data_IF_547992479388
#
_entry.id   IF_547992479388
#
_cell.length_a   1.000
_cell.length_b   1.000
_cell.length_c   1.000
_cell.angle_alpha   90.00
_cell.angle_beta   90.00
_cell.angle_gamma   90.00
#
_symmetry.space_group_name_H-M   'P 1'
#
loop_
_entity.id
_entity.type
_entity.pdbx_description
1 polymer ?
#
# COMPACT_ATOMS: atom_id res chain seq x y z
N UNK A 1 -11.54 20.21 6.59
CA UNK A 1 -11.40 21.06 7.78
C UNK A 1 -10.06 20.62 8.15
N UNK A 2 -8.87 21.64 8.27
CA UNK A 2 -7.45 21.77 7.71
C UNK A 2 -7.16 21.51 9.92
N UNK A 3 -5.96 20.31 9.87
CA UNK A 3 -5.44 20.47 11.33
C UNK A 3 -5.33 21.36 12.01
N UNK A 4 -5.44 22.42 12.93
CA UNK A 4 -5.06 23.32 13.70
C UNK A 4 -3.84 23.69 14.97
N UNK A 5 -3.18 22.80 14.95
CA UNK A 5 -2.47 22.07 15.98
C UNK A 5 -0.93 22.19 15.28
N UNK A 6 -0.88 22.51 14.49
CA UNK A 6 0.81 22.75 13.87
C UNK A 6 1.30 23.62 14.38
N UNK A 7 1.85 24.04 15.76
CA UNK A 7 2.47 25.25 16.25
C UNK A 7 4.37 24.70 16.54
N UNK A 8 5.19 25.58 15.67
CA UNK A 8 6.13 25.34 16.09
C UNK A 8 6.73 25.89 17.35
N UNK A 9 7.37 24.86 18.02
CA UNK A 9 8.13 25.78 19.26
C UNK A 9 9.18 26.28 18.74
N UNK A 10 9.86 27.93 19.84
CA UNK A 10 10.91 28.59 19.82
C UNK A 10 12.16 27.80 19.26
N UNK A 11 12.24 26.83 19.32
CA UNK A 11 13.48 25.86 19.33
C UNK A 11 13.34 24.93 17.53
N UNK A 12 12.62 25.42 16.71
CA UNK A 12 12.22 24.89 15.84
C UNK A 12 11.90 23.76 15.56
N UNK A 13 11.65 22.77 16.73
CA UNK A 13 10.75 21.35 16.30
C UNK A 13 9.57 21.16 16.33
N UNK A 14 8.42 20.92 15.11
CA UNK A 14 6.98 20.65 15.34
C UNK A 14 6.79 19.92 16.39
N UNK A 15 5.95 20.00 17.56
CA UNK A 15 4.99 19.58 18.35
C UNK A 15 4.04 18.20 17.65
N UNK A 16 4.57 17.24 17.19
CA UNK A 16 3.67 16.41 16.74
C UNK A 16 2.39 16.22 17.18
N UNK A 17 1.61 15.35 17.01
CA UNK A 17 -0.14 14.87 17.42
C UNK A 17 0.36 14.29 18.41
N UNK A 18 -0.51 13.79 19.77
CA UNK A 18 -0.10 13.61 21.14
C UNK A 18 0.60 11.76 21.20
N UNK A 19 0.29 11.43 19.44
CA UNK A 19 1.64 10.25 19.25
C UNK A 19 2.65 10.68 18.72
N UNK A 20 4.00 10.24 19.55
CA UNK A 20 5.51 10.54 18.86
C UNK A 20 5.75 10.61 17.54
N UNK A 21 4.52 11.17 16.42
CA UNK A 21 5.24 11.15 14.68
C UNK A 21 4.97 12.14 14.42
N UNK A 22 6.12 12.18 13.21
CA UNK A 22 6.01 13.12 12.16
C UNK A 22 5.29 13.56 11.45
N UNK A 23 4.74 14.85 11.35
CA UNK A 23 3.43 16.12 10.61
C UNK A 23 3.88 15.31 9.62
N UNK A 24 3.51 14.41 8.75
CA UNK A 24 3.04 14.37 7.23
C UNK A 24 1.94 14.23 7.18
N UNK A 25 1.22 15.08 6.04
CA UNK A 25 -0.13 14.90 5.87
C UNK A 25 -0.63 13.56 5.57
N UNK A 26 0.03 12.45 5.61
CA UNK A 26 -0.78 11.11 5.84
C UNK A 26 -0.33 10.23 7.17
N UNK A 27 0.48 10.99 8.57
CA UNK A 27 0.23 10.52 9.17
C UNK A 27 -0.12 10.16 10.65
N UNK A 28 -1.79 10.35 9.99
CA UNK A 28 -2.84 10.35 11.06
C UNK A 28 -3.68 8.97 10.39
N UNK A 29 -3.27 8.14 9.45
CA UNK A 29 -4.50 6.85 9.51
C UNK A 29 -4.48 5.67 10.57
N UNK A 30 -5.21 5.23 10.58
CA UNK A 30 -5.55 4.25 11.44
C UNK A 30 -5.05 2.58 11.92
N UNK A 31 -3.68 2.72 10.67
CA UNK A 31 -3.02 1.73 10.84
C UNK A 31 -1.75 1.90 10.45
N UNK A 32 -1.18 3.16 10.79
CA UNK A 32 0.15 3.43 10.83
C UNK A 32 0.81 2.31 12.12
N UNK A 33 1.39 1.50 11.50
CA UNK A 33 2.64 0.56 12.23
C UNK A 33 3.73 1.87 12.48
N UNK A 34 3.92 2.05 14.05
CA UNK A 34 4.79 3.23 14.12
C UNK A 34 6.07 2.56 14.51
N UNK A 35 7.24 3.21 13.58
CA UNK A 35 8.69 2.27 13.66
C UNK A 35 9.05 2.77 15.09
N UNK A 36 9.30 2.07 16.16
CA UNK A 36 10.24 2.41 17.64
C UNK A 36 11.49 1.96 17.10
N UNK A 37 11.72 1.71 15.68
CA UNK A 37 13.40 0.66 15.82
C UNK A 37 14.21 2.36 14.44
N UNK A 38 13.34 2.55 14.01
CA UNK A 38 13.82 3.72 12.76
C UNK A 38 15.16 4.68 13.22
N UNK A 39 15.53 4.94 14.92
CA UNK A 39 16.65 5.49 15.20
C UNK A 39 17.82 4.28 15.85
N UNK A 40 17.59 2.67 16.32
CA UNK A 40 18.83 2.39 16.66
C UNK A 40 19.36 1.64 15.51
N UNK A 41 20.82 2.13 15.79
CA UNK A 41 22.05 1.40 14.97
C UNK A 41 21.91 -0.02 15.30
N UNK A 42 21.68 -0.70 14.37
CA UNK A 42 22.19 -2.49 14.43
C UNK A 42 23.47 -2.73 14.52
N UNK A 43 23.24 -3.34 15.85
CA UNK A 43 24.86 -4.05 16.35
C UNK A 43 25.70 -4.49 15.60
N UNK A 44 26.41 -4.29 15.20
CA UNK A 44 27.95 -4.56 14.68
C UNK A 44 27.90 -4.59 13.27
N UNK A 45 27.20 -3.64 12.71
CA UNK A 45 27.50 -3.26 11.45
C UNK A 45 26.64 -4.74 10.45
N UNK A 46 25.50 -5.27 10.73
CA UNK A 46 24.89 -5.98 10.24
C UNK A 46 24.21 -5.48 8.80
N UNK A 47 23.79 -6.26 7.64
CA UNK A 47 22.92 -5.94 7.07
C UNK A 47 21.89 -5.61 7.17
N UNK A 48 20.82 -4.44 6.90
CA UNK A 48 19.11 -4.42 7.00
C UNK A 48 18.51 -5.60 6.59
N UNK A 49 17.36 -6.02 7.49
CA UNK A 49 16.74 -7.01 6.48
C UNK A 49 15.81 -6.29 5.23
N UNK A 50 16.54 -7.41 4.04
CA UNK A 50 16.15 -6.80 2.69
C UNK A 50 14.44 -6.74 1.85
N UNK A 51 13.46 -7.27 3.76
CA UNK A 51 12.57 -7.35 3.15
C UNK A 51 11.78 -6.33 3.80
N UNK A 52 10.57 -5.57 2.90
CA UNK A 52 9.85 -4.80 3.33
C UNK A 52 8.31 -5.17 2.85
N UNK A 53 7.64 -3.96 4.08
CA UNK A 53 6.16 -3.96 3.86
C UNK A 53 5.67 -3.10 3.13
N UNK A 54 5.01 -3.46 2.21
CA UNK A 54 4.21 -2.79 1.36
C UNK A 54 2.61 -2.54 0.97
N UNK A 55 2.14 -1.70 1.40
CA UNK A 55 0.64 -1.78 1.12
C UNK A 55 0.10 -0.79 0.01
N UNK A 56 -1.25 -1.38 -0.09
CA UNK A 56 -1.82 -1.26 -1.33
C UNK A 56 -3.29 -0.86 -1.22
N UNK A 57 -4.24 -0.35 -2.06
CA UNK A 57 -5.72 -0.07 -1.41
C UNK A 57 -6.24 -1.17 -0.81
N UNK A 58 -7.77 -0.38 0.00
CA UNK A 58 -7.94 -1.57 0.91
C UNK A 58 -7.30 -2.16 1.99
N UNK A 59 -6.13 -1.70 2.52
CA UNK A 59 -5.46 -2.41 3.71
C UNK A 59 -4.62 -3.34 3.05
N UNK A 60 -4.67 -4.12 2.00
CA UNK A 60 -3.86 -5.07 1.69
C UNK A 60 -2.44 -4.43 1.69
N UNK A 61 -1.73 -6.13 2.30
CA UNK A 61 -0.19 -5.53 2.65
C UNK A 61 0.05 -6.89 2.63
N UNK A 62 1.51 -6.73 1.48
CA UNK A 62 2.79 -7.67 1.24
C UNK A 62 3.83 -7.17 1.27
N UNK A 63 4.58 -8.52 1.41
CA UNK A 63 6.11 -8.28 2.00
C UNK A 63 6.36 -8.65 0.27
N UNK A 64 7.80 -7.85 0.01
CA UNK A 64 8.13 -7.92 -0.92
C UNK A 64 10.00 -7.92 -0.82
N UNK A 65 10.71 -8.53 -1.06
CA UNK A 65 12.31 -8.58 -1.26
C UNK A 65 13.13 -7.63 -1.75
N UNK A 66 13.56 -6.35 -1.25
CA UNK A 66 14.81 -5.47 -1.62
C UNK A 66 16.07 -5.86 -2.59
N UNK A 67 15.85 -6.50 -3.57
CA UNK A 67 16.74 -7.17 -4.07
C UNK A 67 18.26 -6.13 -4.38
N UNK A 68 17.81 -5.29 -4.81
CA UNK A 68 18.32 -4.08 -5.18
C UNK A 68 18.86 -2.78 -4.35
N UNK A 69 18.83 -3.59 -3.31
CA UNK A 69 18.91 -2.64 -1.94
C UNK A 69 18.86 -1.42 -2.19
N UNK A 70 17.39 -0.75 -3.09
CA UNK A 70 17.04 0.79 -2.96
C UNK A 70 16.94 1.12 -1.39
N UNK A 71 17.40 2.30 -1.19
CA UNK A 71 16.99 3.47 0.41
C UNK A 71 15.98 3.97 0.51
N UNK A 72 14.86 2.79 0.80
CA UNK A 72 13.53 2.99 1.12
C UNK A 72 13.30 3.57 2.44
N UNK A 73 12.27 4.30 2.56
CA UNK A 73 11.74 4.85 3.83
C UNK A 73 10.51 4.57 3.87
N UNK A 74 9.64 4.36 4.57
CA UNK A 74 8.56 4.54 5.45
C UNK A 74 7.88 5.39 4.59
N UNK A 75 6.94 5.45 3.89
CA UNK A 75 5.67 6.45 3.70
C UNK A 75 6.56 6.61 1.98
N UNK A 76 7.43 5.95 1.76
CA UNK A 76 8.41 6.11 0.20
C UNK A 76 6.72 5.20 -0.97
N UNK A 77 6.33 5.72 -2.03
CA UNK A 77 5.54 5.52 -3.20
C UNK A 77 6.29 3.70 -4.19
N UNK A 78 6.53 3.08 -4.25
CA UNK A 78 7.58 2.23 -4.76
C UNK A 78 6.11 1.46 -5.72
N UNK A 79 6.92 1.38 -7.03
CA UNK A 79 6.38 0.09 -7.97
C UNK A 79 7.10 -1.35 -7.60
N UNK A 80 5.99 -2.05 -7.53
CA UNK A 80 6.04 -4.02 -7.18
C UNK A 80 5.91 -4.34 -8.19
N UNK A 81 6.64 -5.84 -7.96
CA UNK A 81 6.19 -6.80 -9.04
C UNK A 81 5.03 -7.18 -8.72
N UNK A 82 4.27 -7.52 -9.92
CA UNK A 82 2.73 -8.12 -9.97
C UNK A 82 2.89 -9.24 -11.07
N UNK A 83 1.69 -10.10 -10.62
CA UNK A 83 1.29 -11.17 -11.46
C UNK A 83 1.33 -11.41 -12.77
N UNK A 84 0.40 -9.27 -13.06
CA UNK A 84 0.88 -9.04 -14.55
C UNK A 84 1.05 -7.67 -14.41
N UNK A 85 1.74 -7.20 -15.29
CA UNK A 85 2.15 -5.69 -15.14
C UNK A 85 2.92 -5.22 -13.70
N UNK A 86 2.64 -4.09 -13.38
CA UNK A 86 3.39 -3.41 -12.20
C UNK A 86 2.11 -2.88 -11.48
N UNK A 87 2.74 -3.22 -10.01
CA UNK A 87 1.68 -2.48 -9.00
C UNK A 87 2.11 -1.05 -8.14
N UNK A 88 1.34 -0.29 -7.54
CA UNK A 88 2.19 0.84 -7.49
C UNK A 88 1.62 0.90 -5.62
N UNK A 89 2.30 0.98 -4.85
CA UNK A 89 2.07 0.77 -2.93
C UNK A 89 2.96 1.68 -2.24
N UNK A 90 2.45 1.92 -0.90
CA UNK A 90 3.26 2.57 0.01
C UNK A 90 4.02 1.55 0.95
N UNK A 91 5.15 2.03 1.32
CA UNK A 91 6.22 1.77 2.11
C UNK A 91 5.92 1.76 3.63
N UNK A 92 4.96 0.79 4.50
CA UNK A 92 5.26 0.69 5.54
C UNK A 92 5.43 1.01 6.73
N UNK A 93 6.64 -0.79 6.64
CA UNK A 93 7.62 -1.00 7.52
C UNK A 93 8.99 -1.81 6.62
N UNK A 94 10.17 -1.39 6.99
CA UNK A 94 11.30 -1.42 6.77
C UNK A 94 12.07 -2.21 7.85
N UNK A 95 13.37 -2.76 7.47
CA UNK A 95 14.29 -3.44 8.45
C UNK A 95 13.63 -4.61 9.39
N UNK A 96 14.24 -4.77 10.48
CA UNK A 96 14.04 -6.00 11.34
C UNK A 96 12.22 -6.17 11.76
N UNK A 97 11.58 -5.08 11.66
CA UNK A 97 10.36 -4.96 11.75
C UNK A 97 9.82 -5.87 11.29
N UNK A 98 9.97 -6.16 9.82
CA UNK A 98 9.70 -6.64 8.69
C UNK A 98 10.15 -7.93 8.96
N UNK A 99 10.61 -8.41 9.53
CA UNK A 99 11.48 -10.32 10.03
C UNK A 99 10.02 -10.29 11.19
N UNK A 100 9.71 -9.94 12.06
CA UNK A 100 8.93 -10.08 13.36
C UNK A 100 7.26 -10.08 12.83
N UNK A 101 7.16 -9.01 12.20
CA UNK A 101 5.90 -8.71 11.06
C UNK A 101 5.46 -10.42 10.06
N UNK A 102 6.81 -10.46 9.34
CA UNK A 102 6.57 -12.07 8.78
C UNK A 102 6.71 -13.40 9.62
N UNK A 103 7.06 -13.13 10.47
CA UNK A 103 7.28 -14.52 11.37
C UNK A 103 6.05 -14.60 12.05
N UNK A 104 5.05 -13.89 12.69
CA UNK A 104 4.31 -13.88 13.14
C UNK A 104 2.63 -14.07 12.39
N UNK A 105 3.13 -13.76 11.63
CA UNK A 105 1.60 -14.31 10.07
C UNK A 105 2.57 -15.13 9.40
N UNK A 106 3.24 -16.04 9.85
CA UNK A 106 3.80 -17.29 8.94
C UNK A 106 3.90 -17.30 6.99
N UNK A 107 4.39 -15.61 7.00
CA UNK A 107 4.91 -15.74 5.79
C UNK A 107 5.40 -16.64 5.40
N UNK A 108 5.08 -16.98 4.05
CA UNK A 108 6.36 -18.13 3.03
C UNK A 108 7.13 -16.88 2.22
N UNK A 109 8.30 -17.68 1.80
CA UNK A 109 9.61 -16.78 1.14
C UNK A 109 9.32 -17.55 -0.23
N UNK A 110 8.87 -18.50 -0.31
CA UNK A 110 9.09 -18.98 -1.63
C UNK A 110 8.38 -18.11 -2.60
N UNK A 111 7.38 -17.34 -2.65
CA UNK A 111 7.04 -16.26 -3.64
C UNK A 111 7.57 -14.71 -3.61
N UNK A 112 8.94 -14.98 -3.52
CA UNK A 112 9.65 -14.12 -3.63
C UNK A 112 9.50 -12.60 -4.83
N UNK A 113 8.26 -12.10 -4.35
CA UNK A 113 8.06 -10.54 -5.17
C UNK A 113 9.10 -9.82 -5.00
N UNK A 114 9.68 -9.12 -6.12
CA UNK A 114 10.47 -7.71 -6.04
C UNK A 114 9.84 -6.67 -6.22
N UNK A 115 10.75 -5.31 -5.39
CA UNK A 115 10.22 -4.18 -5.73
C UNK A 115 11.21 -3.77 -7.13
N UNK A 116 10.70 -3.17 -7.83
CA UNK A 116 11.38 -2.67 -9.07
C UNK A 116 12.04 -1.61 -8.61
N UNK A 117 11.54 -0.14 -8.48
CA UNK A 117 12.18 0.98 -8.22
C UNK A 117 11.10 1.70 -7.41
N UNK A 118 11.72 3.50 -6.70
CA UNK A 118 11.01 4.10 -6.27
C UNK A 118 9.88 4.49 -7.67
N UNK A 119 8.66 4.72 -7.14
CA UNK A 119 7.74 5.32 -8.07
C UNK A 119 7.80 6.36 -8.89
N UNK A 120 7.91 6.82 -9.82
CA UNK A 120 8.51 8.28 -10.41
C UNK A 120 7.17 8.69 -10.51
N UNK A 121 7.14 10.11 -10.97
CA UNK A 121 5.55 11.05 -11.08
C UNK A 121 4.68 10.41 -11.47
N UNK A 122 5.48 9.68 -13.20
CA UNK A 122 4.53 9.03 -14.08
C UNK A 122 4.08 8.30 -13.23
N UNK A 123 4.09 7.23 -12.60
CA UNK A 123 3.93 6.06 -11.99
C UNK A 123 2.62 6.32 -11.22
N UNK A 124 3.01 7.69 -10.35
CA UNK A 124 1.55 8.23 -9.51
C UNK A 124 1.02 8.80 -10.65
N UNK A 125 0.64 9.37 -11.21
CA UNK A 125 -0.19 9.89 -11.71
C UNK A 125 -1.13 9.28 -12.79
N UNK A 126 -0.20 8.15 -13.42
CA UNK A 126 -0.84 6.65 -13.71
C UNK A 126 -2.20 6.03 -12.81
N UNK A 127 -1.53 6.11 -11.52
CA UNK A 127 -1.79 5.08 -10.44
C UNK A 127 -2.85 6.24 -9.82
N UNK A 128 -3.13 7.62 -9.42
CA UNK A 128 -4.02 8.51 -9.06
C UNK A 128 -4.96 8.25 -10.44
N UNK A 129 -5.04 8.93 -12.02
CA UNK A 129 -6.10 7.79 -12.70
C UNK A 129 -6.73 7.41 -12.82
N UNK A 130 -5.99 5.96 -12.22
CA UNK A 130 -6.55 5.00 -12.41
C UNK A 130 -7.72 4.20 -10.94
N UNK A 131 -7.14 5.09 -10.14
CA UNK A 131 -8.06 4.86 -8.90
C UNK A 131 -9.45 6.10 -9.11
N UNK A 132 -9.26 7.29 -9.89
CA UNK A 132 -10.23 7.69 -10.13
C UNK A 132 -11.20 7.23 -11.19
N UNK A 133 -10.71 6.46 -12.20
CA UNK A 133 -11.89 5.43 -12.72
C UNK A 133 -12.47 4.43 -11.50
N UNK A 134 -12.35 4.24 -10.78
CA UNK A 134 -12.62 2.86 -10.09
C UNK A 134 -14.24 3.05 -9.66
N UNK A 135 -14.87 4.83 -9.39
CA UNK A 135 -16.18 4.70 -8.92
C UNK A 135 -17.05 4.80 -10.04
N UNK A 136 -16.62 5.44 -11.24
CA UNK A 136 -17.29 5.70 -12.43
C UNK A 136 -17.36 4.18 -12.78
N UNK A 137 -16.66 3.43 -13.01
CA UNK A 137 -16.10 1.93 -13.41
C UNK A 137 -17.46 1.30 -12.22
N UNK A 138 -17.21 1.49 -11.39
CA UNK A 138 -18.57 0.74 -10.29
C UNK A 138 -19.79 0.57 -10.73
N UNK A 139 -20.38 1.93 -10.89
CA UNK A 139 -21.68 2.58 -11.32
C UNK A 139 -22.11 1.56 -12.76
N UNK A 140 -20.89 1.45 -13.62
CA UNK A 140 -20.87 0.88 -15.09
C UNK A 140 -21.20 -0.84 -14.79
N UNK A 141 -20.83 -1.41 -13.99
CA UNK A 141 -20.39 -2.77 -13.57
C UNK A 141 -21.65 -3.27 -13.27
N UNK A 142 -22.48 -2.43 -12.40
CA UNK A 142 -23.52 -2.72 -11.28
C UNK A 142 -24.64 -2.60 -12.64
N UNK A 143 -24.70 -1.95 -13.62
CA UNK A 143 -25.55 -1.48 -14.73
C UNK A 143 -25.52 -3.09 -15.36
N UNK A 144 -23.90 -3.77 -16.15
CA UNK A 144 -23.66 -4.98 -16.61
C UNK A 144 -24.02 -5.85 -16.11
N UNK A 145 -24.13 -5.79 -14.68
CA UNK A 145 -24.75 -6.99 -13.66
C UNK A 145 -26.46 -7.58 -13.82
N UNK A 146 -26.63 -6.54 -13.92
CA UNK A 146 -28.40 -6.13 -14.45
C UNK A 146 -28.71 -6.23 -15.72
N UNK A 147 -28.03 -5.93 -16.85
CA UNK A 147 -28.24 -6.08 -18.03
C UNK A 147 -28.37 -7.66 -18.37
N UNK A 148 -27.40 -7.74 -17.72
CA UNK A 148 -26.52 -9.67 -18.06
C UNK A 148 -27.62 -10.81 -16.72
N UNK A 149 -28.54 -9.73 -16.14
CA UNK A 149 -29.12 -10.69 -15.15
C UNK A 149 -28.36 -11.59 -14.18
N UNK A 150 -27.27 -11.11 -14.15
CA UNK A 150 -26.41 -12.04 -13.03
C UNK A 150 -26.91 -11.37 -11.50
N UNK A 151 -26.99 -12.28 -10.81
CA UNK A 151 -27.54 -12.41 -9.56
C UNK A 151 -26.06 -12.19 -8.15
N UNK A 152 -25.88 -11.23 -8.52
CA UNK A 152 -24.22 -10.63 -7.62
C UNK A 152 -24.80 -9.14 -7.53
N UNK A 153 -23.98 -8.89 -6.35
CA UNK A 153 -23.99 -7.35 -5.94
C UNK A 153 -22.41 -7.09 -5.97
N UNK A 154 -21.87 -5.85 -6.58
CA UNK A 154 -20.56 -5.61 -6.73
C UNK A 154 -19.93 -4.61 -5.62
N UNK A 155 -19.46 -4.72 -4.47
CA UNK A 155 -18.59 -4.46 -3.46
C UNK A 155 -17.51 -3.32 -3.78
N UNK A 156 -16.98 -3.26 -4.77
CA UNK A 156 -15.44 -2.94 -4.62
C UNK A 156 -14.92 -2.93 -5.79
N UNK A 157 -14.18 -2.11 -6.52
CA UNK A 157 -13.00 -2.37 -7.54
C UNK A 157 -11.71 -2.03 -7.34
N UNK A 158 -10.92 -2.30 -7.57
CA UNK A 158 -9.35 -2.19 -7.95
C UNK A 158 -8.78 -2.01 -9.19
N UNK A 159 -7.98 -1.09 -9.22
CA UNK A 159 -7.13 -1.14 -10.80
C UNK A 159 -5.90 -1.07 -9.63
N UNK A 160 -5.12 -1.83 -10.59
CA UNK A 160 -3.29 -1.92 -10.51
C UNK A 160 -3.01 -0.54 -11.08
N UNK A 161 -1.77 -0.58 -10.09
CA UNK A 161 -0.71 0.66 -10.26
C UNK A 161 -0.96 1.41 -11.59
N UNK A 162 -0.39 0.20 -12.51
CA UNK A 162 -0.07 0.90 -14.16
C UNK A 162 -1.91 0.80 -14.95
N UNK A 163 -2.92 0.60 -14.49
CA UNK A 163 -4.17 0.13 -15.01
C UNK A 163 -4.63 -0.69 -15.71
N UNK A 164 -3.64 -1.81 -16.07
CA UNK A 164 -3.99 -2.78 -17.13
C UNK A 164 -4.51 -4.27 -16.41
N UNK A 165 -5.46 -4.16 -15.51
CA UNK A 165 -5.99 -5.05 -14.81
C UNK A 165 -6.95 -4.50 -13.64
N UNK A 166 -8.30 -4.73 -13.65
CA UNK A 166 -8.75 -4.17 -12.66
C UNK A 166 -9.59 -5.49 -12.04
N UNK A 167 -9.62 -5.94 -10.61
CA UNK A 167 -10.10 -7.05 -10.12
C UNK A 167 -11.57 -5.99 -9.32
N UNK A 168 -12.82 -6.92 -9.81
CA UNK A 168 -14.00 -6.99 -8.97
C UNK A 168 -14.07 -7.69 -8.33
N UNK A 169 -14.55 -6.97 -6.80
CA UNK A 169 -15.21 -7.42 -5.79
C UNK A 169 -16.56 -7.88 -5.87
N UNK A 170 -16.92 -9.29 -5.71
CA UNK A 170 -18.50 -9.07 -5.50
C UNK A 170 -19.29 -9.91 -4.65
N UNK A 171 -20.33 -10.09 -4.29
CA UNK A 171 -20.75 -11.08 -3.57
C UNK A 171 -22.24 -11.88 -4.13
N UNK A 172 -22.13 -12.93 -3.91
CA UNK A 172 -23.76 -13.87 -4.91
C UNK A 172 -24.01 -14.36 -3.69
N UNK A 173 -24.97 -15.10 -3.76
CA UNK A 173 -25.97 -16.21 -3.19
C UNK A 173 -25.72 -17.16 -3.64
N UNK A 174 -25.82 -17.47 -5.37
CA UNK A 174 -25.58 -18.73 -6.52
C UNK A 174 -24.65 -18.31 -7.58
N UNK A 175 -23.70 -19.70 -7.45
CA UNK A 175 -22.76 -19.95 -8.83
C UNK A 175 -22.61 -18.56 -9.90
N UNK A 176 -22.12 -17.25 -10.19
CA UNK A 176 -22.05 -16.04 -11.18
C UNK A 176 -21.43 -17.03 -12.32
N UNK A 177 -21.97 -17.11 -13.76
CA UNK A 177 -21.23 -17.48 -14.86
C UNK A 177 -21.14 -16.49 -15.50
N UNK A 178 -19.78 -16.45 -16.10
CA UNK A 178 -19.22 -15.12 -16.92
C UNK A 178 -18.93 -15.11 -18.11
N UNK A 179 -19.07 -16.51 -18.75
CA UNK A 179 -19.23 -17.06 -20.31
C UNK A 179 -20.13 -16.15 -20.98
#
# INVERSE_FOLDING_TARGET
MGCGSCTTTKDGQPKGCKNNGTCGTDSCNKLTVFDWLSNMSLPNGEKPFDWVEVRFKNGRKHYYKNTDYLPLTIGDIVATQAQTGHDVGMVTLTGELVRVQMKRKNFDQTDEQKIYRKASQKDIDIWVKSREKEEPMKVKARQFAIDLKLEMKISDIEYQGDGSKATFYYTAEDRVDFR
#
